data_IF_583836134545
#
_entry.id   IF_583836134545
#
_cell.length_a   1.000
_cell.length_b   1.000
_cell.length_c   1.000
_cell.angle_alpha   90.00
_cell.angle_beta   90.00
_cell.angle_gamma   90.00
#
_symmetry.space_group_name_H-M   'P 1'
#
loop_
_entity.id
_entity.type
_entity.pdbx_description
1 polymer ?
#
# COMPACT_ATOMS: atom_id res chain seq x y z
N UNK A 1 72.52 -25.81 42.47
CA UNK A 1 72.34 -24.62 41.99
C UNK A 1 71.30 -24.94 41.17
N UNK A 2 70.69 -25.36 40.55
CA UNK A 2 69.31 -25.71 39.24
C UNK A 2 68.09 -25.68 38.95
N UNK A 3 67.33 -25.38 40.48
CA UNK A 3 66.33 -24.64 40.94
C UNK A 3 66.30 -23.13 40.65
N UNK A 4 66.57 -22.97 40.08
CA UNK A 4 66.30 -21.24 39.79
C UNK A 4 66.15 -20.85 38.33
N UNK A 5 66.20 -21.61 37.89
CA UNK A 5 66.11 -21.84 35.90
C UNK A 5 64.99 -21.89 35.31
N UNK A 6 64.00 -22.70 35.87
CA UNK A 6 62.82 -23.58 35.54
C UNK A 6 61.85 -22.35 35.50
N UNK A 7 61.97 -21.47 36.65
CA UNK A 7 60.89 -20.71 36.91
C UNK A 7 60.80 -19.37 36.69
N UNK A 8 62.29 -19.07 35.79
CA UNK A 8 62.58 -17.85 34.85
C UNK A 8 61.46 -18.19 33.59
N UNK A 9 61.78 -19.45 33.24
CA UNK A 9 61.18 -20.03 31.74
C UNK A 9 60.08 -19.68 32.06
N UNK A 10 59.41 -20.52 33.42
CA UNK A 10 58.06 -20.33 32.92
C UNK A 10 57.31 -19.30 33.18
N UNK A 11 57.83 -18.23 33.98
CA UNK A 11 57.73 -16.53 33.91
C UNK A 11 57.25 -16.00 32.69
N UNK A 12 58.87 -16.34 31.55
CA UNK A 12 58.52 -16.15 30.31
C UNK A 12 57.67 -16.44 29.52
N UNK A 13 57.78 -17.76 29.15
CA UNK A 13 56.42 -18.71 28.51
C UNK A 13 54.86 -18.19 29.16
N UNK A 14 54.97 -18.24 30.22
CA UNK A 14 53.53 -17.41 31.03
C UNK A 14 53.07 -16.17 29.65
N UNK A 15 53.91 -15.08 30.04
CA UNK A 15 54.15 -13.90 29.45
C UNK A 15 54.23 -13.77 28.07
N UNK A 16 54.81 -14.43 27.41
CA UNK A 16 54.33 -14.86 26.02
C UNK A 16 52.80 -15.24 25.50
N UNK A 17 52.76 -15.62 26.16
CA UNK A 17 50.80 -16.26 26.22
C UNK A 17 50.00 -15.44 26.29
N UNK A 18 50.14 -14.38 27.47
CA UNK A 18 49.69 -13.37 27.80
C UNK A 18 49.58 -12.51 26.64
N UNK A 19 50.73 -12.18 25.63
CA UNK A 19 50.72 -11.08 24.83
C UNK A 19 50.09 -11.73 23.71
N UNK A 20 50.35 -13.27 22.58
CA UNK A 20 49.79 -13.43 22.48
C UNK A 20 47.46 -13.48 22.37
N UNK A 21 47.78 -13.83 23.62
CA UNK A 21 46.15 -13.58 24.22
C UNK A 21 45.50 -12.35 23.58
N UNK A 22 46.38 -11.30 24.55
CA UNK A 22 45.59 -9.83 24.07
C UNK A 22 45.79 -9.38 22.61
N UNK A 23 46.63 -9.83 21.73
CA UNK A 23 47.18 -10.11 20.13
C UNK A 23 45.64 -10.66 19.96
N UNK A 24 45.22 -11.00 20.34
CA UNK A 24 44.26 -11.78 19.41
C UNK A 24 43.05 -11.37 19.93
N UNK A 25 42.72 -10.48 21.02
CA UNK A 25 41.62 -10.07 21.46
C UNK A 25 41.21 -9.02 20.89
N UNK A 26 42.58 -7.83 20.95
CA UNK A 26 42.13 -6.62 20.01
C UNK A 26 42.05 -6.81 18.33
N UNK A 27 42.99 -8.11 17.96
CA UNK A 27 42.19 -8.04 16.43
C UNK A 27 40.80 -8.95 16.48
N UNK A 28 40.30 -9.33 17.28
CA UNK A 28 38.52 -9.46 17.41
C UNK A 28 38.12 -8.60 17.68
N UNK A 29 38.55 -7.56 18.72
CA UNK A 29 37.66 -6.34 19.22
C UNK A 29 37.38 -5.24 17.70
N UNK A 30 39.06 -5.86 17.04
CA UNK A 30 38.66 -4.28 15.76
C UNK A 30 37.72 -5.13 14.83
N UNK A 31 37.70 -6.40 15.08
CA UNK A 31 36.99 -6.65 13.33
C UNK A 31 35.63 -6.78 13.81
N UNK A 32 35.10 -6.99 15.17
CA UNK A 32 33.70 -7.10 15.49
C UNK A 32 33.22 -5.59 15.53
N UNK A 33 34.07 -4.48 15.69
CA UNK A 33 34.00 -3.22 15.67
C UNK A 33 33.71 -2.55 14.44
N UNK A 34 34.48 -3.00 13.36
CA UNK A 34 34.45 -3.05 11.94
C UNK A 34 33.04 -3.61 11.57
N UNK A 35 32.69 -4.96 11.91
CA UNK A 35 31.50 -5.52 11.43
C UNK A 35 30.35 -4.72 12.38
N UNK A 36 30.45 -4.10 13.17
CA UNK A 36 29.39 -3.66 13.66
C UNK A 36 28.91 -2.42 12.95
N UNK A 37 30.42 -1.53 12.60
CA UNK A 37 29.85 0.19 11.92
C UNK A 37 29.45 -0.60 10.58
N UNK A 38 29.92 -1.58 9.88
CA UNK A 38 29.31 -1.84 8.67
C UNK A 38 27.96 -2.40 8.71
N UNK A 39 27.26 -3.00 9.60
CA UNK A 39 26.09 -3.02 10.48
C UNK A 39 24.79 -1.65 10.23
N UNK A 40 25.33 -0.98 11.40
CA UNK A 40 24.78 0.47 11.52
C UNK A 40 24.80 0.95 10.52
N UNK A 41 25.52 1.20 8.93
CA UNK A 41 25.31 2.10 8.13
C UNK A 41 24.60 1.19 6.59
N UNK A 42 24.19 -0.14 6.89
CA UNK A 42 23.24 -0.62 6.01
C UNK A 42 21.96 -0.47 6.86
N UNK A 43 22.06 -0.71 8.22
CA UNK A 43 20.68 -0.43 9.32
C UNK A 43 20.22 1.10 8.65
N UNK A 44 21.09 1.81 8.55
CA UNK A 44 20.57 3.64 8.32
C UNK A 44 20.29 3.65 6.71
N UNK A 45 21.11 2.85 5.79
CA UNK A 45 20.98 3.04 4.66
C UNK A 45 18.87 2.44 4.49
N UNK A 46 19.01 1.12 4.36
CA UNK A 46 17.62 0.16 4.60
C UNK A 46 16.37 1.25 5.30
N UNK A 47 16.81 2.06 6.52
CA UNK A 47 15.59 2.59 7.12
C UNK A 47 15.53 3.94 6.18
N UNK A 48 16.42 4.65 6.00
CA UNK A 48 16.07 6.11 4.64
C UNK A 48 15.40 5.14 3.59
N UNK A 49 15.49 4.15 2.89
CA UNK A 49 14.57 3.77 1.49
C UNK A 49 13.34 2.93 2.25
N UNK A 50 12.87 2.83 3.38
CA UNK A 50 11.80 2.29 4.26
C UNK A 50 10.93 3.73 4.23
N UNK A 51 11.66 5.02 4.51
CA UNK A 51 11.15 6.21 4.92
C UNK A 51 10.79 6.36 3.19
N UNK A 52 11.56 6.51 2.83
CA UNK A 52 11.01 6.93 1.44
C UNK A 52 10.07 6.22 0.99
N UNK A 53 10.02 4.74 0.52
CA UNK A 53 8.89 4.02 0.18
C UNK A 53 7.60 4.54 1.60
N UNK A 54 7.78 4.44 2.36
CA UNK A 54 6.30 5.49 3.05
C UNK A 54 5.74 6.17 2.92
N UNK A 55 6.70 7.25 2.19
CA UNK A 55 6.21 8.91 1.72
C UNK A 55 5.95 8.16 0.26
N UNK A 56 5.65 7.49 -0.38
CA UNK A 56 5.65 7.08 -1.25
C UNK A 56 4.05 6.73 -1.01
N UNK A 57 3.55 5.19 -0.39
CA UNK A 57 3.06 4.99 0.21
C UNK A 57 1.53 5.93 0.34
N UNK A 58 1.99 6.83 1.07
CA UNK A 58 1.74 8.23 2.11
C UNK A 58 0.66 9.31 0.83
N UNK A 59 1.54 9.42 -0.42
CA UNK A 59 0.93 10.23 -1.17
C UNK A 59 -0.25 9.12 -2.06
N UNK A 60 0.01 8.07 -2.62
CA UNK A 60 -0.80 7.08 -3.29
C UNK A 60 -1.75 6.96 -2.39
N UNK A 61 -2.14 6.87 -0.89
CA UNK A 61 -3.15 7.00 -0.10
C UNK A 61 -3.80 7.90 -0.16
N UNK A 62 -3.85 8.93 -0.15
CA UNK A 62 -4.01 10.32 -0.34
C UNK A 62 -5.29 10.77 -1.51
N UNK A 63 -4.07 9.90 -2.74
CA UNK A 63 -5.35 10.58 -3.83
C UNK A 63 -6.11 9.19 -3.92
N UNK A 64 -6.39 8.17 -3.60
CA UNK A 64 -6.99 6.86 -3.21
C UNK A 64 -8.52 7.38 -2.31
N UNK A 65 -8.08 8.88 -1.22
CA UNK A 65 -8.75 9.11 -0.31
C UNK A 65 -9.87 10.29 -1.09
N UNK A 66 -9.27 10.74 -1.98
CA UNK A 66 -9.72 12.16 -2.88
C UNK A 66 -10.47 11.38 -3.84
N UNK A 67 -9.94 10.57 -5.04
CA UNK A 67 -10.80 9.89 -6.07
C UNK A 67 -11.98 9.29 -5.07
N UNK A 68 -12.12 8.33 -4.30
CA UNK A 68 -13.35 7.94 -3.44
C UNK A 68 -14.14 8.57 -3.27
N UNK A 69 -13.83 10.48 -2.49
CA UNK A 69 -14.61 11.38 -2.22
C UNK A 69 -15.20 11.91 -3.40
N UNK A 70 -14.81 11.89 -4.65
CA UNK A 70 -15.28 11.97 -6.23
C UNK A 70 -16.36 11.49 -6.40
N UNK A 71 -16.27 9.71 -6.29
CA UNK A 71 -17.00 9.12 -6.75
C UNK A 71 -18.24 8.85 -5.82
N UNK A 72 -18.08 9.63 -4.99
CA UNK A 72 -19.20 8.90 -3.72
C UNK A 72 -20.28 10.45 -3.85
N UNK A 73 -19.37 11.44 -4.26
CA UNK A 73 -20.35 12.44 -4.59
C UNK A 73 -20.98 12.37 -5.74
N UNK A 74 -20.58 11.68 -6.80
CA UNK A 74 -21.27 11.64 -7.99
C UNK A 74 -22.05 10.73 -7.75
N UNK A 75 -22.01 9.68 -7.30
CA UNK A 75 -23.09 8.52 -6.54
C UNK A 75 -24.51 9.31 -5.61
N UNK A 76 -24.24 9.82 -5.08
CA UNK A 76 -24.97 10.54 -4.29
C UNK A 76 -25.71 11.49 -4.99
N UNK A 77 -24.85 12.57 -5.90
CA UNK A 77 -25.75 13.11 -7.05
C UNK A 77 -27.07 12.48 -7.93
N UNK A 78 -26.70 11.50 -8.22
CA UNK A 78 -27.20 10.22 -8.44
C UNK A 78 -28.05 10.12 -7.78
N UNK A 79 -28.25 9.25 -6.48
CA UNK A 79 -29.00 8.96 -5.54
C UNK A 79 -30.65 10.09 -5.83
N UNK A 80 -29.88 11.55 -5.41
CA UNK A 80 -30.47 12.61 -5.69
C UNK A 80 -31.57 12.65 -6.69
N UNK A 81 -30.85 12.88 -8.13
CA UNK A 81 -31.73 12.76 -9.47
C UNK A 81 -32.84 11.60 -9.14
N UNK A 82 -32.18 9.95 -9.12
CA UNK A 82 -33.43 9.00 -9.12
C UNK A 82 -34.25 9.62 -7.91
N UNK A 83 -34.27 9.97 -7.10
CA UNK A 83 -35.43 10.85 -5.73
C UNK A 83 -35.85 11.82 -6.04
N UNK A 84 -35.76 12.43 -7.11
CA UNK A 84 -36.24 13.57 -7.48
C UNK A 84 -35.62 14.68 -7.24
N UNK A 85 -34.54 15.12 -6.17
CA UNK A 85 -34.20 15.97 -5.30
C UNK A 85 -33.22 17.00 -5.77
N UNK A 86 -32.94 16.42 -7.35
CA UNK A 86 -32.22 16.77 -8.25
C UNK A 86 -32.71 16.49 -9.83
N UNK A 87 -32.48 17.61 -10.68
CA UNK A 87 -32.81 17.50 -12.25
C UNK A 87 -31.53 17.16 -12.56
N UNK A 88 -31.50 16.33 -13.70
CA UNK A 88 -29.92 16.16 -14.78
C UNK A 88 -30.57 15.75 -15.82
N UNK A 89 -30.27 16.12 -16.91
CA UNK A 89 -30.16 15.32 -18.45
C UNK A 89 -29.72 14.06 -18.44
N UNK A 90 -30.18 13.10 -19.38
CA UNK A 90 -29.26 11.66 -19.15
C UNK A 90 -28.40 11.39 -19.38
N UNK A 91 -27.29 12.43 -19.91
CA UNK A 91 -25.93 12.26 -20.24
C UNK A 91 -25.22 12.85 -18.93
N UNK A 92 -25.85 13.86 -18.24
CA UNK A 92 -25.30 14.30 -17.01
C UNK A 92 -25.17 13.50 -16.17
N UNK A 93 -26.44 12.89 -16.24
CA UNK A 93 -26.50 11.43 -15.15
C UNK A 93 -25.53 10.47 -15.33
N UNK A 94 -25.96 9.79 -16.56
CA UNK A 94 -24.47 8.97 -16.89
C UNK A 94 -23.34 9.52 -16.79
N UNK A 95 -22.90 10.62 -17.01
CA UNK A 95 -21.53 11.14 -16.58
C UNK A 95 -21.00 10.83 -15.55
N UNK A 96 -22.33 11.03 -14.12
CA UNK A 96 -21.57 11.17 -12.59
C UNK A 96 -21.81 8.94 -12.18
N UNK A 97 -23.17 8.44 -12.92
CA UNK A 97 -23.27 6.98 -12.63
C UNK A 97 -22.17 5.97 -12.86
N UNK A 98 -21.52 6.37 -14.50
CA UNK A 98 -19.99 5.70 -14.95
C UNK A 98 -19.42 5.41 -13.89
N UNK A 99 -19.59 5.66 -13.05
CA UNK A 99 -18.55 5.78 -11.31
C UNK A 99 -18.75 4.36 -10.50
N UNK A 100 -20.19 4.23 -10.76
CA UNK A 100 -20.44 2.60 -10.44
C UNK A 100 -19.54 1.69 -11.13
N UNK A 101 -18.39 1.54 -11.92
CA UNK A 101 -17.34 1.06 -12.58
C UNK A 101 -16.29 1.24 -11.95
N UNK A 102 -16.34 2.55 -11.42
CA UNK A 102 -14.51 2.69 -10.88
C UNK A 102 -14.04 1.66 -9.68
N UNK A 103 -12.81 1.77 -10.28
CA UNK A 103 -12.27 0.62 -9.05
C UNK A 103 -10.80 1.51 -8.72
N UNK A 104 -10.53 1.68 -7.80
CA UNK A 104 -9.03 2.01 -7.42
C UNK A 104 -8.59 1.12 -6.26
N UNK A 105 -7.57 1.15 -5.47
CA UNK A 105 -7.17 0.57 -5.02
C UNK A 105 -5.66 1.26 -4.26
N UNK A 106 -5.26 0.49 -3.33
CA UNK A 106 -3.73 0.85 -2.22
C UNK A 106 -2.95 -0.09 -2.72
N UNK A 107 -1.66 -0.22 -2.31
CA UNK A 107 -0.44 -0.98 -2.70
C UNK A 107 0.98 -0.71 -2.17
N UNK A 108 1.33 -1.12 -0.92
CA UNK A 108 2.36 -0.82 -0.50
C UNK A 108 3.15 -1.16 -1.02
N UNK A 109 4.34 -0.33 -1.10
CA UNK A 109 6.06 -0.36 -1.43
C UNK A 109 6.42 -1.44 -0.74
N UNK A 110 6.27 -2.62 -1.00
CA UNK A 110 6.94 -3.75 0.15
C UNK A 110 8.55 -4.27 -0.51
N UNK A 111 8.96 -3.51 -1.47
CA UNK A 111 10.13 -4.35 -1.81
C UNK A 111 11.13 -5.06 -1.07
N UNK A 112 11.14 -3.20 -0.24
CA UNK A 112 13.03 -2.98 0.87
C UNK A 112 12.09 -3.69 2.16
N UNK A 113 10.88 -3.73 2.59
CA UNK A 113 10.66 -4.12 3.70
C UNK A 113 10.74 -5.81 3.74
N UNK A 114 10.44 -6.59 2.33
CA UNK A 114 10.44 -8.35 2.10
C UNK A 114 11.83 -8.50 1.70
N UNK A 115 12.57 -7.59 1.40
CA UNK A 115 13.91 -7.86 1.12
C UNK A 115 14.71 -7.94 2.12
N UNK A 116 14.36 -7.31 3.41
CA UNK A 116 15.21 -7.22 4.74
C UNK A 116 14.83 -8.89 5.22
N UNK A 117 13.06 -8.79 5.32
CA UNK A 117 12.64 -9.58 6.02
C UNK A 117 13.45 -11.12 5.43
N UNK A 118 13.54 -11.72 4.38
CA UNK A 118 13.53 -12.24 3.31
C UNK A 118 15.24 -12.81 3.92
N UNK A 119 15.83 -12.01 3.90
CA UNK A 119 17.33 -12.24 4.08
C UNK A 119 17.76 -12.07 5.86
N UNK A 120 17.00 -12.36 6.51
CA UNK A 120 17.49 -12.07 7.77
C UNK A 120 18.03 -10.66 8.10
N UNK A 121 18.35 -9.85 7.27
CA UNK A 121 18.55 -8.40 7.46
C UNK A 121 17.65 -6.86 8.60
N UNK A 122 16.81 -7.67 8.54
CA UNK A 122 15.59 -7.36 9.60
C UNK A 122 16.19 -6.85 11.01
N UNK A 123 17.20 -7.82 11.38
CA UNK A 123 17.44 -7.79 12.37
C UNK A 123 18.82 -6.72 13.13
N UNK A 124 19.03 -6.09 11.65
CA UNK A 124 19.72 -5.01 11.86
C UNK A 124 19.19 -3.48 12.67
N UNK A 125 18.00 -3.58 12.67
CA UNK A 125 16.89 -2.82 12.84
C UNK A 125 16.97 -3.22 14.48
N UNK A 126 17.77 -2.29 15.84
CA UNK A 126 17.67 -3.13 16.83
C UNK A 126 16.66 -2.28 17.40
N UNK A 127 16.04 -1.22 17.19
CA UNK A 127 14.64 -0.75 18.32
C UNK A 127 13.47 -1.53 17.70
N UNK A 128 13.00 -2.21 18.73
CA UNK A 128 12.12 -3.19 18.66
C UNK A 128 10.53 -2.85 18.17
N UNK A 129 10.37 -1.57 19.13
CA UNK A 129 9.09 -0.65 19.01
C UNK A 129 8.60 -0.56 17.63
N UNK A 130 9.87 0.06 16.55
CA UNK A 130 10.15 0.61 15.25
C UNK A 130 9.80 -0.84 14.43
N UNK A 131 10.46 -1.66 14.80
CA UNK A 131 10.19 -2.96 13.84
C UNK A 131 9.19 -4.18 14.29
N UNK A 132 8.22 -3.39 15.22
CA UNK A 132 7.10 -4.10 15.81
C UNK A 132 5.93 -3.22 14.71
N UNK A 133 6.50 -1.89 14.97
CA UNK A 133 5.48 -0.71 13.84
C UNK A 133 5.90 -1.09 12.77
N UNK A 134 6.79 -1.59 12.37
CA UNK A 134 6.79 -1.91 10.84
C UNK A 134 6.10 -3.17 10.39
N UNK A 135 6.15 -4.13 10.76
CA UNK A 135 5.35 -4.88 11.00
C UNK A 135 3.98 -4.88 10.90
N UNK A 136 3.73 -4.07 12.00
CA UNK A 136 1.93 -3.71 11.91
C UNK A 136 1.66 -3.19 10.56
N UNK A 137 2.37 -2.10 9.97
CA UNK A 137 1.64 -1.17 9.15
C UNK A 137 2.09 -2.30 7.81
N UNK A 138 3.19 -2.94 7.52
CA UNK A 138 2.85 -3.73 6.67
C UNK A 138 2.20 -4.95 6.24
N UNK A 139 1.73 -5.11 7.26
CA UNK A 139 0.68 -6.37 7.49
C UNK A 139 -0.78 -5.97 7.44
N UNK A 140 -0.94 -5.15 7.98
CA UNK A 140 -2.34 -4.15 7.22
C UNK A 140 -2.58 -3.51 6.32
N UNK A 141 -1.55 -2.88 5.80
CA UNK A 141 -1.39 -2.56 3.80
C UNK A 141 -1.80 -3.40 3.29
N UNK A 142 -1.36 -5.24 3.50
CA UNK A 142 -1.47 -6.27 2.82
C UNK A 142 -3.16 -6.88 2.64
N UNK A 143 -3.70 -6.56 3.80
CA UNK A 143 -5.07 -7.24 3.31
C UNK A 143 -6.35 -6.05 3.47
N UNK A 144 -5.99 -5.23 2.13
CA UNK A 144 -6.94 -4.42 1.37
C UNK A 144 -8.27 -5.44 1.13
N UNK A 145 -9.22 -5.80 1.81
CA UNK A 145 -10.36 -6.39 1.57
C UNK A 145 -11.77 -5.75 0.95
N UNK A 146 -11.56 -4.27 1.41
CA UNK A 146 -12.22 -3.45 0.45
C UNK A 146 -12.22 -3.00 -0.84
N UNK A 147 -10.84 -3.09 -1.32
CA UNK A 147 -10.17 -3.09 -2.86
C UNK A 147 -10.69 -4.03 -3.48
N UNK A 148 -10.52 -5.53 -3.07
CA UNK A 148 -11.40 -6.63 -3.45
C UNK A 148 -12.82 -6.27 -3.72
N UNK A 149 -13.38 -5.83 -2.60
CA UNK A 149 -15.12 -6.24 -1.99
C UNK A 149 -15.80 -4.83 -3.63
N UNK A 150 -14.51 -3.91 -3.61
CA UNK A 150 -15.57 -2.62 -4.70
C UNK A 150 -15.33 -3.57 -5.62
N UNK A 151 -14.49 -4.03 -6.41
CA UNK A 151 -13.73 -5.05 -7.78
C UNK A 151 -15.37 -6.00 -7.79
N UNK A 152 -15.04 -6.60 -6.94
CA UNK A 152 -15.95 -7.69 -6.98
C UNK A 152 -17.15 -7.44 -7.44
N UNK A 153 -17.79 -6.22 -6.46
CA UNK A 153 -19.36 -5.95 -6.89
C UNK A 153 -19.01 -5.25 -8.13
N UNK A 154 -18.48 -4.56 -8.25
CA UNK A 154 -18.92 -4.06 -9.95
C UNK A 154 -18.53 -4.94 -10.73
N UNK A 155 -17.71 -6.09 -10.64
CA UNK A 155 -17.32 -7.30 -11.89
C UNK A 155 -18.75 -8.32 -12.10
N UNK A 156 -18.91 -8.71 -10.36
CA UNK A 156 -19.57 -9.29 -10.68
C UNK A 156 -20.97 -9.70 -10.56
N UNK A 157 -21.44 -8.51 -9.43
CA UNK A 157 -22.39 -7.72 -9.27
C UNK A 157 -23.48 -6.88 -10.33
N UNK A 158 -22.73 -6.03 -10.69
CA UNK A 158 -23.35 -4.97 -11.00
C UNK A 158 -22.77 -5.00 -12.46
N UNK A 159 -22.05 -5.27 -13.23
CA UNK A 159 -21.50 -5.26 -14.56
C UNK A 159 -22.57 -6.29 -15.04
N UNK A 160 -22.97 -7.40 -14.65
CA UNK A 160 -23.43 -8.27 -15.02
C UNK A 160 -25.52 -8.15 -15.13
N UNK A 161 -25.69 -7.23 -13.91
CA UNK A 161 -26.94 -6.78 -14.10
C UNK A 161 -27.24 -5.35 -14.92
N UNK A 162 -26.50 -4.85 -15.28
CA UNK A 162 -26.10 -3.60 -16.11
C UNK A 162 -26.23 -4.23 -17.73
N UNK A 163 -25.24 -5.28 -17.82
CA UNK A 163 -25.84 -5.93 -19.35
C UNK A 163 -26.94 -6.19 -19.96
N UNK A 164 -28.02 -6.38 -19.17
CA UNK A 164 -29.25 -7.31 -19.16
C UNK A 164 -30.24 -6.28 -19.10
N UNK A 165 -29.96 -4.86 -18.14
CA UNK A 165 -30.64 -3.86 -18.61
C UNK A 165 -30.70 -2.45 -19.17
N UNK A 166 -29.29 -2.75 -19.28
CA UNK A 166 -29.00 -1.33 -20.84
C UNK A 166 -28.26 -2.00 -21.35
N UNK A 167 -28.11 -1.17 -22.88
CA UNK A 167 -27.14 -1.10 -23.30
C UNK A 167 -25.03 -0.18 -23.19
N UNK A 168 -24.17 -1.59 -23.17
CA UNK A 168 -23.11 -0.61 -23.30
C UNK A 168 -22.64 1.01 -24.26
N UNK A 169 -22.82 1.79 -23.72
CA UNK A 169 -22.35 2.99 -24.20
C UNK A 169 -21.66 2.36 -25.50
N UNK A 170 -21.18 3.18 -26.77
CA UNK A 170 -20.45 3.27 -27.52
C UNK A 170 -19.10 3.30 -27.52
N UNK A 171 -17.85 2.45 -28.02
CA UNK A 171 -16.81 3.09 -27.70
C UNK A 171 -16.54 3.70 -28.43
N UNK A 172 -16.75 5.16 -28.10
CA UNK A 172 -16.24 6.56 -28.49
C UNK A 172 -14.35 6.62 -29.05
N UNK A 173 -14.01 6.98 -30.23
CA UNK A 173 -12.98 7.58 -31.18
C UNK A 173 -11.35 7.92 -30.22
N UNK A 174 -11.98 8.60 -28.53
CA UNK A 174 -11.11 8.77 -27.81
C UNK A 174 -10.16 7.65 -27.19
N UNK A 175 -10.56 6.87 -27.18
CA UNK A 175 -9.85 5.25 -27.13
C UNK A 175 -8.83 4.85 -28.20
N UNK A 176 -8.46 5.99 -28.76
CA UNK A 176 -7.32 5.40 -29.63
C UNK A 176 -5.90 5.20 -28.91
N UNK A 177 -5.44 3.72 -29.22
CA UNK A 177 -4.52 2.85 -28.13
C UNK A 177 -4.67 1.49 -27.77
N UNK A 178 -5.39 1.37 -27.79
CA UNK A 178 -6.61 -0.21 -27.69
C UNK A 178 -6.64 -0.71 -29.07
N UNK A 179 -5.71 -0.88 -29.60
CA UNK A 179 -6.09 -1.91 -30.86
C UNK A 179 -7.70 -2.33 -31.10
N UNK A 180 -8.55 -1.91 -31.58
CA UNK A 180 -9.85 -2.47 -31.10
C UNK A 180 -10.17 -2.13 -33.05
N UNK A 181 -9.95 -3.03 -34.06
CA UNK A 181 -10.87 -2.87 -35.37
C UNK A 181 -12.23 -1.55 -35.09
N UNK A 182 -12.35 -0.78 -35.90
CA UNK A 182 -13.46 -0.30 -36.02
C UNK A 182 -14.80 -1.04 -35.93
N UNK A 183 -15.43 -1.50 -34.91
CA UNK A 183 -16.61 -2.02 -35.02
C UNK A 183 -18.04 -1.07 -34.98
N UNK A 184 -18.69 -0.97 -36.15
CA UNK A 184 -20.05 0.18 -36.34
C UNK A 184 -20.55 -0.69 -35.51
N UNK A 185 -20.77 -0.61 -34.43
CA UNK A 185 -21.88 -0.47 -32.91
C UNK A 185 -23.35 0.38 -33.71
N UNK A 186 -23.11 1.21 -34.50
CA UNK A 186 -24.97 1.80 -34.86
C UNK A 186 -25.48 1.13 -35.47
N UNK A 187 -24.68 0.02 -35.92
CA UNK A 187 -25.74 -1.46 -36.74
C UNK A 187 -26.30 -2.24 -35.85
N UNK A 188 -26.44 -2.29 -34.51
CA UNK A 188 -26.92 -2.68 -33.12
C UNK A 188 -27.36 -2.14 -32.05
N UNK A 189 -28.48 -1.18 -32.75
CA UNK A 189 -29.36 -0.19 -32.16
C UNK A 189 -30.12 -0.64 -31.18
N UNK A 190 -29.51 -0.81 -29.97
CA UNK A 190 -30.37 -1.24 -28.80
C UNK A 190 -30.96 0.27 -28.10
N UNK A 191 -32.37 0.76 -28.05
CA UNK A 191 -32.60 1.67 -27.74
C UNK A 191 -32.34 1.58 -26.23
N UNK A 192 -31.51 3.45 -25.74
CA UNK A 192 -31.16 3.37 -24.92
C UNK A 192 -32.01 3.41 -23.55
N UNK A 193 -32.06 2.99 -22.20
CA UNK A 193 -32.65 3.41 -21.13
C UNK A 193 -32.94 5.11 -20.78
N UNK A 194 -33.92 5.37 -20.07
CA UNK A 194 -34.21 6.76 -19.60
C UNK A 194 -33.77 6.57 -18.26
N UNK A 195 -33.87 8.25 -17.86
CA UNK A 195 -33.44 8.33 -16.12
C UNK A 195 -34.64 7.78 -15.77
N UNK A 196 -36.39 7.37 -16.18
CA UNK A 196 -37.38 7.30 -15.58
C UNK A 196 -37.64 5.94 -15.91
N UNK A 197 -36.45 4.64 -16.56
CA UNK A 197 -36.56 3.64 -16.19
C UNK A 197 -35.47 3.28 -15.41
N UNK A 198 -34.21 4.18 -14.74
CA UNK A 198 -33.70 4.09 -14.07
C UNK A 198 -34.17 4.62 -12.45
N UNK A 199 -35.12 5.30 -12.09
CA UNK A 199 -35.86 5.84 -11.13
C UNK A 199 -36.60 4.85 -10.54
N UNK A 200 -37.24 3.77 -11.58
CA UNK A 200 -37.98 2.58 -11.10
C UNK A 200 -37.67 1.90 -10.84
N UNK A 201 -36.18 1.58 -10.91
CA UNK A 201 -35.28 0.22 -10.79
C UNK A 201 -34.55 0.43 -9.40
N UNK A 202 -34.82 -0.60 -8.42
CA UNK A 202 -34.66 -0.97 -6.96
C UNK A 202 -33.76 -1.47 -6.85
N UNK A 203 -32.92 -2.23 -8.08
CA UNK A 203 -31.51 -2.74 -7.74
C UNK A 203 -30.71 -1.63 -8.36
N UNK A 204 -31.11 -0.69 -8.82
CA UNK A 204 -29.83 0.26 -9.31
C UNK A 204 -30.17 1.06 -8.02
N UNK A 205 -30.72 1.71 -7.42
CA UNK A 205 -31.08 2.49 -5.80
C UNK A 205 -30.16 1.48 -4.94
N UNK A 206 -30.09 0.14 -5.20
CA UNK A 206 -29.42 0.06 -3.90
C UNK A 206 -28.32 -0.93 -4.04
N UNK A 207 -27.90 -0.53 -5.70
CA UNK A 207 -26.25 -0.53 -6.09
C UNK A 207 -25.59 0.75 -5.72
N UNK A 208 -26.40 1.47 -5.77
CA UNK A 208 -25.85 3.02 -5.82
C UNK A 208 -25.38 2.87 -4.37
N UNK A 209 -26.47 2.97 -3.34
CA UNK A 209 -25.97 2.77 -1.62
C UNK A 209 -24.59 1.71 -1.63
N UNK A 210 -24.78 0.57 -1.60
CA UNK A 210 -23.81 -0.53 -1.22
C UNK A 210 -22.54 0.42 -2.09
N UNK A 211 -22.77 0.73 -3.45
CA UNK A 211 -21.49 1.45 -3.75
C UNK A 211 -20.62 2.46 -3.26
N UNK A 212 -21.44 3.64 -2.47
CA UNK A 212 -21.00 3.98 -1.60
C UNK A 212 -20.43 4.02 -0.21
N UNK A 213 -21.41 2.59 0.23
CA UNK A 213 -20.59 2.35 1.41
C UNK A 213 -20.21 1.90 1.33
N UNK A 214 -19.59 1.01 0.48
CA UNK A 214 -17.55 0.21 0.11
C UNK A 214 -16.81 1.52 -0.15
N UNK A 215 -17.41 2.46 -1.01
CA UNK A 215 -15.93 3.64 -1.26
C UNK A 215 -15.48 4.17 0.38
N UNK A 216 -17.12 4.34 1.17
CA UNK A 216 -16.96 5.25 2.57
C UNK A 216 -15.69 4.04 3.33
N UNK A 217 -16.35 2.47 3.08
CA UNK A 217 -15.72 1.51 4.29
C UNK A 217 -14.16 1.99 3.89
N UNK A 218 -13.97 1.42 2.62
CA UNK A 218 -12.33 2.04 1.66
C UNK A 218 -11.53 2.93 2.41
N UNK A 219 -12.38 3.74 2.82
CA UNK A 219 -12.03 5.83 2.90
C UNK A 219 -11.35 5.71 4.55
N UNK A 220 -12.06 4.62 5.12
CA UNK A 220 -11.88 4.40 6.87
C UNK A 220 -10.50 3.94 6.94
N UNK A 221 -10.50 3.14 6.51
CA UNK A 221 -9.36 2.24 6.35
C UNK A 221 -7.95 3.02 6.10
N UNK A 222 -8.26 3.53 4.95
CA UNK A 222 -6.92 4.20 4.16
C UNK A 222 -6.90 5.34 5.35
N UNK A 223 -7.78 6.29 6.14
CA UNK A 223 -7.29 7.09 6.95
C UNK A 223 -6.70 6.88 8.22
N UNK A 224 -6.76 5.68 8.55
CA UNK A 224 -6.19 4.79 9.87
C UNK A 224 -4.87 4.40 9.27
N UNK A 225 -4.79 3.97 8.03
CA UNK A 225 -3.35 3.85 7.72
C UNK A 225 -2.76 5.18 7.48
N UNK A 226 -3.26 6.44 7.37
CA UNK A 226 -2.09 7.52 7.07
C UNK A 226 -1.90 7.83 8.30
N UNK A 227 -2.95 7.92 9.27
CA UNK A 227 -2.60 7.93 10.85
C UNK A 227 -1.23 7.71 11.13
N UNK A 228 -1.03 6.02 10.87
CA UNK A 228 0.05 5.48 11.26
C UNK A 228 1.22 5.71 10.65
N UNK A 229 1.10 6.10 9.48
CA UNK A 229 2.53 6.67 8.47
C UNK A 229 3.29 7.87 9.35
N UNK A 230 3.06 8.93 9.40
CA UNK A 230 3.70 9.71 9.95
C UNK A 230 4.47 9.25 11.36
N UNK A 231 3.92 9.03 12.28
CA UNK A 231 4.82 8.47 13.73
C UNK A 231 5.82 7.35 13.14
N UNK A 232 5.27 6.50 12.14
CA UNK A 232 6.49 5.65 11.70
C UNK A 232 7.73 6.64 11.14
N UNK A 233 7.45 7.25 10.08
CA UNK A 233 8.58 8.06 9.46
C UNK A 233 9.15 8.94 10.57
N UNK A 234 8.55 9.59 11.77
CA UNK A 234 8.89 10.04 12.27
C UNK A 234 9.67 9.16 13.55
N UNK A 235 9.48 7.60 13.81
CA UNK A 235 10.30 6.94 14.52
C UNK A 235 11.59 6.47 14.03
N UNK A 236 11.61 6.12 12.56
CA UNK A 236 12.42 6.06 11.49
C UNK A 236 13.49 7.66 11.68
N UNK A 237 12.83 8.19 11.36
CA UNK A 237 13.89 9.49 11.54
C UNK A 237 14.63 9.91 12.86
N UNK A 238 14.19 9.36 13.71
CA UNK A 238 14.94 9.64 15.04
C UNK A 238 16.27 8.12 15.53
N UNK A 239 15.74 7.15 14.66
CA UNK A 239 16.84 6.44 14.68
C UNK A 239 17.82 6.67 13.80
N UNK A 240 17.98 7.30 12.97
CA UNK A 240 18.65 7.99 11.92
C UNK A 240 20.12 9.10 12.59
N UNK A 241 19.48 9.55 13.40
CA UNK A 241 20.13 10.32 14.19
C UNK A 241 20.75 10.13 15.16
N UNK A 242 21.22 8.98 15.95
CA UNK A 242 21.70 8.41 16.75
C UNK A 242 22.88 7.72 16.27
#
# INVERSE_FOLDING_TARGET
MEQNRTGKYLKYAIGEIVLVVIGILIALSINTWNENRKNENEAAFQLSKLKDNLKVDKAQIKIVIDEDSIYVNDLIFCIKVLSNEARATNEEFMGHFQHMFSTNGFSAVRGTFDGLVSSGKIELIKNQELLDALFSYYNSSSNMAWDSSIKDYSRNIFAPYLLNFDHVPNITDDTQGVGFTQIDFTKFLVPSKTLDDYKNNLFILNALRIKIQLFEGQRIVYKDLLEVIDPLIKSIDNELKQ
#
